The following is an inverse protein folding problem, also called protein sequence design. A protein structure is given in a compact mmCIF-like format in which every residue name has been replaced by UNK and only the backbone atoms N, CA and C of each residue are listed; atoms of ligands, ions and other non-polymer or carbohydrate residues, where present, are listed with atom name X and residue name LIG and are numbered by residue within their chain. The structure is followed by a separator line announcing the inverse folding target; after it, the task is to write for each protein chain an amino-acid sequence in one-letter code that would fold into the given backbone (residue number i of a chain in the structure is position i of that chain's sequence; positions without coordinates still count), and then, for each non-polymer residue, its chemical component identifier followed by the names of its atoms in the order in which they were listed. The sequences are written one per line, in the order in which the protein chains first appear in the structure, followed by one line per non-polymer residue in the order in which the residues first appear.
data_IF_225872304541
#
_entry.id   IF_225872304541
#
_cell.length_a   1.000
_cell.length_b   1.000
_cell.length_c   1.000
_cell.angle_alpha   90.00
_cell.angle_beta   90.00
_cell.angle_gamma   90.00
#
_symmetry.space_group_name_H-M   'P 1'
#
loop_
_entity.id
_entity.type
_entity.pdbx_description
1 polymer ?
#
# COMPACT_ATOMS: atom_id res chain seq x y z
N UNK A 1 11.65 -8.25 -11.27
CA UNK A 1 10.25 -8.45 -10.78
C UNK A 1 9.22 -7.83 -11.21
N UNK A 2 8.07 -7.83 -12.05
CA UNK A 2 7.19 -6.73 -11.48
C UNK A 2 5.87 -6.67 -10.29
N UNK A 3 5.61 -5.39 -10.83
CA UNK A 3 4.72 -5.16 -9.34
C UNK A 3 3.30 -5.77 -10.03
N UNK A 4 2.84 -6.35 -8.89
CA UNK A 4 1.28 -7.01 -8.44
C UNK A 4 0.23 -6.57 -8.59
N UNK A 5 -0.95 -6.44 -9.10
CA UNK A 5 -1.77 -5.66 -8.83
C UNK A 5 -3.10 -6.23 -8.98
N UNK A 6 -4.53 -6.21 -8.18
CA UNK A 6 -4.85 -6.84 -7.86
C UNK A 6 -6.36 -6.07 -6.86
N UNK A 7 -7.75 -5.78 -7.67
CA UNK A 7 -8.78 -5.07 -7.30
C UNK A 7 -9.08 -5.56 -6.18
N UNK A 8 -9.90 -4.19 -5.18
CA UNK A 8 -10.31 -4.31 -4.09
C UNK A 8 -9.38 -5.32 -2.80
N UNK A 9 -8.33 -4.77 -3.13
CA UNK A 9 -7.61 -5.22 -1.90
C UNK A 9 -6.95 -4.23 -0.83
N UNK A 10 -7.48 -4.34 0.40
CA UNK A 10 -7.38 -3.68 1.67
C UNK A 10 -7.90 -4.35 2.60
N UNK A 11 -6.71 -3.41 3.63
CA UNK A 11 -6.74 -4.31 5.04
C UNK A 11 -6.90 -3.43 6.12
N UNK A 12 -7.05 -3.18 7.47
CA UNK A 12 -6.58 -2.30 8.53
C UNK A 12 -5.26 -2.71 8.76
N UNK A 13 -4.40 -1.66 9.07
CA UNK A 13 -3.51 -1.96 10.64
C UNK A 13 -3.36 -1.19 11.50
N UNK A 14 -2.90 -1.90 12.56
CA UNK A 14 -2.40 -1.39 13.93
C UNK A 14 -1.09 -1.07 14.57
N UNK A 15 -0.34 -1.49 13.45
CA UNK A 15 0.90 -0.80 13.79
C UNK A 15 1.13 0.47 13.76
N UNK A 16 1.65 1.51 14.40
CA UNK A 16 2.10 2.51 14.93
C UNK A 16 3.77 2.68 14.19
N UNK A 17 4.09 3.80 14.03
CA UNK A 17 5.32 3.89 13.53
C UNK A 17 5.45 4.09 12.00
N UNK A 18 6.61 4.21 11.62
CA UNK A 18 7.15 3.84 10.51
C UNK A 18 7.42 2.60 9.27
N UNK A 19 7.77 1.84 10.13
CA UNK A 19 7.80 0.29 10.49
C UNK A 19 7.19 -0.25 9.39
N UNK A 20 7.29 -1.83 9.17
CA UNK A 20 6.61 -2.57 8.42
C UNK A 20 5.23 -2.58 8.88
N UNK A 21 4.33 -2.53 8.25
CA UNK A 21 2.73 -2.94 8.80
C UNK A 21 2.37 -4.07 8.61
N UNK A 22 1.81 -4.57 10.13
CA UNK A 22 0.99 -5.73 10.35
C UNK A 22 -0.22 -5.58 9.97
N UNK A 23 -0.35 -6.32 8.45
CA UNK A 23 -2.07 -6.74 8.15
C UNK A 23 -3.38 -6.83 9.18
N UNK A 24 -4.02 -6.30 9.42
CA UNK A 24 -5.49 -7.42 10.10
C UNK A 24 -6.32 -7.93 9.08
N UNK A 25 -7.58 -7.65 9.84
CA UNK A 25 -8.66 -8.19 8.95
C UNK A 25 -8.91 -7.26 7.51
N UNK A 26 -9.69 -7.36 6.54
CA UNK A 26 -10.19 -7.03 5.59
C UNK A 26 -11.42 -6.41 5.94
N UNK A 27 -11.95 -5.02 5.02
CA UNK A 27 -12.78 -4.73 5.37
C UNK A 27 -14.48 -5.45 4.31
N UNK A 28 -15.36 -5.07 4.92
CA UNK A 28 -16.24 -5.73 3.62
C UNK A 28 -16.10 -5.45 2.76
N UNK A 29 -16.60 -6.54 1.78
CA UNK A 29 -16.35 -6.16 0.02
C UNK A 29 -15.02 -6.11 -0.08
N UNK A 30 -14.15 -5.90 0.67
CA UNK A 30 -12.72 -5.93 0.06
C UNK A 30 -12.10 -7.56 0.31
N UNK A 31 -10.60 -7.28 -0.42
CA UNK A 31 -10.05 -9.03 -0.35
C UNK A 31 -8.67 -8.31 0.52
N UNK A 32 -7.90 -9.53 1.06
CA UNK A 32 -6.82 -9.02 1.68
C UNK A 32 -5.71 -9.16 0.41
N UNK A 33 -4.74 -8.93 1.33
CA UNK A 33 -3.34 -9.04 0.54
C UNK A 33 -2.78 -9.79 0.01
N UNK A 34 -3.10 -11.28 0.89
CA UNK A 34 -2.74 -12.75 1.01
C UNK A 34 -2.90 -12.94 -1.06
N UNK A 35 -4.07 -12.03 -1.92
CA UNK A 35 -4.13 -12.47 -3.16
C UNK A 35 -3.06 -11.78 -3.99
N UNK A 36 -2.21 -10.95 -2.99
CA UNK A 36 -1.46 -10.41 -4.18
C UNK A 36 -0.37 -11.43 -4.06
N UNK A 37 0.31 -12.30 -3.14
CA UNK A 37 1.06 -13.49 -3.21
C UNK A 37 2.42 -13.15 -2.30
N UNK A 38 2.52 -14.18 -1.67
CA UNK A 38 3.75 -13.92 -0.58
C UNK A 38 5.40 -13.67 -1.62
N UNK A 39 5.72 -12.54 -1.19
CA UNK A 39 7.06 -12.21 -1.51
C UNK A 39 6.60 -11.37 -2.89
N UNK A 40 5.63 -11.03 -3.30
CA UNK A 40 5.57 -10.28 -3.98
C UNK A 40 5.51 -8.96 -4.34
N UNK A 41 5.94 -7.72 -5.27
CA UNK A 41 5.62 -6.42 -4.73
C UNK A 41 4.25 -5.76 -5.20
N UNK A 42 4.27 -5.01 -5.02
CA UNK A 42 2.66 -4.01 -5.12
C UNK A 42 2.83 -2.56 -4.81
N UNK A 43 2.07 -1.81 -5.57
CA UNK A 43 1.63 -0.50 -5.11
C UNK A 43 0.84 -0.45 -4.08
N UNK A 44 0.71 0.06 -2.57
CA UNK A 44 0.29 0.08 -1.27
C UNK A 44 -0.37 2.21 -1.38
N UNK A 45 -1.50 1.77 -0.89
CA UNK A 45 -1.50 3.25 -0.32
C UNK A 45 -2.02 3.52 0.83
N UNK A 46 -1.12 3.80 2.14
CA UNK A 46 -1.55 3.96 3.82
C UNK A 46 -2.83 5.39 3.78
N UNK A 47 -3.88 5.16 4.19
CA UNK A 47 -4.32 6.18 4.87
C UNK A 47 -4.61 6.16 6.28
N UNK A 48 -4.51 7.02 6.95
CA UNK A 48 -4.27 7.56 8.11
C UNK A 48 -4.45 8.97 8.80
N UNK A 49 -6.09 8.83 8.92
CA UNK A 49 -6.78 10.36 9.54
C UNK A 49 -6.80 11.00 7.96
N UNK A 50 -5.95 12.47 7.88
CA UNK A 50 -5.64 13.13 6.98
C UNK A 50 -4.55 13.04 6.37
N UNK A 51 -3.84 11.81 6.89
CA UNK A 51 -2.46 11.78 6.12
C UNK A 51 -2.64 10.49 4.87
N UNK A 52 -1.74 10.48 4.37
CA UNK A 52 -1.44 9.14 3.08
C UNK A 52 -0.21 9.03 2.90
N UNK A 53 0.23 8.36 2.58
CA UNK A 53 1.18 7.28 1.85
C UNK A 53 1.29 6.79 0.94
N UNK A 54 1.76 6.59 -0.14
CA UNK A 54 1.94 5.98 -1.46
C UNK A 54 3.16 5.46 -1.88
N UNK A 55 3.02 4.14 -2.40
CA UNK A 55 4.69 3.47 -2.29
C UNK A 55 4.41 1.84 -2.97
N UNK A 56 5.59 1.86 -3.26
CA UNK A 56 5.70 -0.14 -3.12
C UNK A 56 6.36 -0.53 -1.72
N UNK A 57 5.58 -1.84 -1.73
CA UNK A 57 6.15 -2.68 -0.90
C UNK A 57 6.35 -4.29 -1.14
N UNK A 58 6.43 -5.25 0.00
CA UNK A 58 6.62 -6.11 -0.18
C UNK A 58 5.30 -6.87 0.69
N UNK A 59 4.53 -7.82 0.11
CA UNK A 59 3.66 -8.71 0.64
C UNK A 59 4.30 -9.88 1.75
N UNK A 60 4.12 -9.86 2.71
CA UNK A 60 4.68 -11.07 3.31
C UNK A 60 3.59 -12.22 4.14
N UNK A 61 3.29 -13.12 3.55
CA UNK A 61 2.39 -14.22 4.09
C UNK A 61 2.59 -14.09 5.60
N UNK A 62 3.82 -14.58 6.49
CA UNK A 62 4.26 -14.63 7.35
C UNK A 62 5.44 -14.26 7.54
N UNK A 63 5.55 -12.87 8.94
CA UNK A 63 6.53 -12.17 8.80
C UNK A 63 7.20 -12.43 9.92
N UNK A 64 8.33 -12.93 10.29
CA UNK A 64 8.57 -13.78 11.87
C UNK A 64 8.92 -12.45 12.75
N UNK A 65 9.16 -11.14 12.04
CA UNK A 65 9.30 -10.16 12.83
C UNK A 65 8.26 -9.42 13.49
N UNK A 66 6.96 -10.26 13.01
CA UNK A 66 5.56 -9.32 13.26
C UNK A 66 4.85 -10.98 13.85
N UNK A 67 5.63 -11.56 14.60
CA UNK A 67 4.61 -12.82 15.07
C UNK A 67 4.27 -13.94 14.24
N UNK A 68 4.65 -14.22 12.73
CA UNK A 68 4.42 -14.43 12.03
C UNK A 68 2.89 -14.32 11.33
N UNK A 69 2.48 -12.88 11.34
CA UNK A 69 1.45 -12.40 11.09
C UNK A 69 1.48 -11.60 9.47
N UNK A 70 0.79 -11.45 8.35
CA UNK A 70 1.27 -10.88 7.74
C UNK A 70 0.96 -9.53 7.21
N UNK A 71 2.22 -9.07 6.76
CA UNK A 71 2.60 -8.02 6.48
C UNK A 71 3.21 -6.88 5.17
N UNK A 72 3.11 -5.74 5.15
CA UNK A 72 3.47 -5.15 3.98
C UNK A 72 4.74 -4.50 3.94
N UNK A 73 5.89 -4.22 3.48
CA UNK A 73 7.11 -3.28 3.53
C UNK A 73 6.81 -2.40 2.90
N UNK A 74 7.75 -0.93 3.68
CA UNK A 74 7.31 0.53 2.81
C UNK A 74 8.61 0.43 2.45
N UNK A 75 9.05 0.25 0.91
CA UNK A 75 10.10 -0.09 0.61
C UNK A 75 10.35 1.19 -0.10
N UNK A 76 9.63 1.80 -0.99
CA UNK A 76 9.75 3.09 -1.40
C UNK A 76 8.69 3.78 -1.52
N UNK A 77 9.13 5.08 -0.94
CA UNK A 77 7.57 5.55 -0.76
C UNK A 77 7.54 6.80 -2.03
N UNK A 78 6.60 7.04 -2.78
CA UNK A 78 6.25 7.66 -3.88
C UNK A 78 5.83 8.91 -4.08
N UNK A 79 5.13 8.90 -2.89
CA UNK A 79 4.22 10.70 -2.33
C UNK A 79 3.50 10.28 -0.83
N UNK A 80 3.68 11.67 -0.39
CA UNK A 80 2.92 11.53 1.09
C UNK A 80 2.36 13.10 0.91
N UNK A 81 0.79 12.52 1.97
CA UNK A 81 0.30 13.83 2.31
C UNK A 81 1.21 15.24 2.19
N UNK A 82 2.83 15.17 2.81
CA UNK A 82 3.31 15.98 3.34
C UNK A 82 3.83 16.51 1.81
N UNK A 83 3.83 16.10 0.85
CA UNK A 83 4.28 16.61 -0.45
C UNK A 83 5.61 15.94 -0.57
N UNK A 84 5.89 15.00 -0.03
CA UNK A 84 7.84 14.37 -0.23
C UNK A 84 7.32 12.93 -0.39
N UNK A 85 8.80 11.82 0.24
CA UNK A 85 8.47 10.97 -0.16
C UNK A 85 9.22 9.98 1.45
N UNK A 86 8.80 10.98 2.28
CA UNK A 86 9.50 10.51 3.67
C UNK A 86 8.33 9.67 4.63
N UNK A 87 8.79 8.46 4.82
CA UNK A 87 7.41 7.52 5.44
C UNK A 87 6.50 8.41 6.32
N UNK A 88 5.07 8.52 6.44
CA UNK A 88 4.31 8.70 7.42
C UNK A 88 4.39 8.12 8.62
N UNK A 89 4.37 8.92 9.79
CA UNK A 89 4.32 8.27 10.91
C UNK A 89 2.77 7.38 11.63
N UNK A 90 2.55 6.31 11.40
CA UNK A 90 1.13 6.17 11.14
C UNK A 90 0.72 5.75 12.86
N UNK A 91 -0.26 6.06 13.17
CA UNK A 91 -1.01 6.04 14.76
C UNK A 91 -1.30 4.67 14.89
N UNK A 92 -1.65 4.08 14.22
CA UNK A 92 -2.21 2.51 14.45
C UNK A 92 -4.00 2.26 13.99
N UNK A 93 -4.62 3.35 13.24
CA UNK A 93 -5.57 3.17 13.01
C UNK A 93 -5.96 3.81 11.23
N UNK A 94 -4.84 3.16 10.81
CA UNK A 94 -4.80 3.18 9.04
C UNK A 94 -5.61 2.02 8.48
N UNK A 95 -5.40 2.20 7.63
CA UNK A 95 -6.12 1.26 6.41
C UNK A 95 -5.13 0.89 4.92
N UNK A 96 -5.29 0.18 4.62
CA UNK A 96 -3.63 -0.36 3.70
C UNK A 96 -4.65 -0.45 2.37
N UNK A 97 -4.31 -0.12 1.33
CA UNK A 97 -4.79 -0.69 -0.31
C UNK A 97 -4.29 -0.54 -1.17
N UNK A 98 -4.33 -1.77 -2.12
CA UNK A 98 -3.81 -1.86 -3.33
C UNK A 98 -4.33 -0.38 -4.59
N UNK A 99 -3.22 0.37 -4.88
CA UNK A 99 -3.93 1.55 -5.84
C UNK A 99 -3.04 1.22 -6.97
N UNK A 100 -3.06 1.90 -7.91
CA UNK A 100 -2.27 2.23 -9.41
C UNK A 100 -1.58 3.66 -9.08
N UNK A 101 -0.69 4.15 -8.67
CA UNK A 101 0.12 5.58 -8.12
C UNK A 101 -0.20 6.16 -9.50
N UNK A 102 -0.42 7.37 -9.78
CA UNK A 102 -0.62 8.45 -10.62
C UNK A 102 0.94 8.77 -11.64
N UNK A 103 1.51 8.61 -10.67
CA UNK A 103 3.35 8.84 -11.40
C UNK A 103 3.80 7.58 -11.86
N UNK A 104 2.83 6.63 -11.72
CA UNK A 104 3.49 5.27 -12.11
C UNK A 104 2.80 4.78 -13.48
N UNK A 105 1.01 5.43 -13.52
CA UNK A 105 0.25 5.36 -14.68
C UNK A 105 0.54 5.82 -16.02
N UNK A 106 0.63 4.73 -16.62
CA UNK A 106 0.66 5.18 -18.04
C UNK A 106 1.73 5.95 -18.35
N UNK A 107 1.89 5.51 -17.50
CA UNK A 107 3.84 6.50 -17.82
C UNK A 107 3.77 7.08 -19.18
N UNK A 108 3.40 7.17 -20.18
CA UNK A 108 4.02 7.34 -20.96
C UNK A 108 2.87 8.40 -21.36
N UNK A 109 3.05 10.01 -21.58
CA UNK A 109 2.31 10.17 -21.76
C UNK A 109 1.14 10.18 -22.47
N UNK A 110 0.69 9.36 -22.97
CA UNK A 110 -0.36 9.16 -23.55
C UNK A 110 -1.68 9.25 -22.26
N UNK A 111 -1.01 8.88 -21.65
CA UNK A 111 -1.77 8.53 -20.77
C UNK A 111 -2.67 9.83 -20.05
N UNK A 112 -2.11 10.66 -20.83
CA UNK A 112 -3.04 12.06 -20.51
C UNK A 112 -4.24 11.96 -20.01
N UNK A 113 -5.00 10.97 -20.81
CA UNK A 113 -6.51 11.04 -20.97
C UNK A 113 -7.03 10.42 -19.57
N UNK A 114 -5.98 9.13 -19.64
CA UNK A 114 -6.69 8.05 -18.30
C UNK A 114 -5.90 8.76 -17.19
N UNK A 115 -5.09 9.48 -16.59
CA UNK A 115 -4.47 9.86 -15.81
C UNK A 115 -5.88 10.54 -14.94
N UNK A 116 -6.22 11.30 -15.84
CA UNK A 116 -7.56 11.88 -15.09
C UNK A 116 -8.50 11.08 -14.77
N UNK A 117 -9.01 9.77 -15.35
CA UNK A 117 -9.97 9.10 -15.09
C UNK A 117 -9.37 8.40 -14.00
N UNK A 118 -8.45 7.97 -13.37
CA UNK A 118 -7.71 7.76 -12.17
C UNK A 118 -7.81 8.97 -11.05
N UNK A 119 -7.62 9.67 -11.30
CA UNK A 119 -7.14 10.69 -10.40
C UNK A 119 -6.67 11.35 -9.70
#
# INVERSE_FOLDING_TARGET
MGVVLKDRIKQTSTTSGQGTLKLDGSSDGFRPFSDIGDGNLTYYCIVDGNNFEVGVGTYTLSDATLNNNPSISRDTVLQTSAGNTTKITCTGNQEVFVTQPADKNAHNGKAYGYANLFG
#
